data_IF_750093628207
#
_entry.id   IF_750093628207
#
_cell.length_a   1.000
_cell.length_b   1.000
_cell.length_c   1.000
_cell.angle_alpha   90.00
_cell.angle_beta   90.00
_cell.angle_gamma   90.00
#
_symmetry.space_group_name_H-M   'P 1'
#
loop_
_entity.id
_entity.type
_entity.pdbx_description
1 polymer ?
#
# COMPACT_ATOMS: atom_id res chain seq x y z
N UNK A 1 -13.78 4.20 17.66
CA UNK A 1 -12.90 5.26 18.82
C UNK A 1 -12.42 6.73 17.94
N UNK A 2 -12.33 7.80 18.30
CA UNK A 2 -11.24 8.45 17.86
C UNK A 2 -10.46 8.09 17.84
N UNK A 3 -9.28 8.97 16.47
CA UNK A 3 -7.68 8.50 16.43
C UNK A 3 -7.40 6.61 16.15
N UNK A 4 -8.48 6.43 15.49
CA UNK A 4 -8.35 5.14 15.29
C UNK A 4 -7.89 4.74 13.41
N UNK A 5 -8.57 6.27 12.97
CA UNK A 5 -8.70 6.67 11.79
C UNK A 5 -7.49 7.30 11.45
N UNK A 6 -6.17 7.57 10.48
CA UNK A 6 -5.31 8.27 10.53
C UNK A 6 -5.25 8.45 8.80
N UNK A 7 -5.50 9.31 8.51
CA UNK A 7 -5.14 9.80 6.53
C UNK A 7 -5.21 10.93 6.60
N UNK A 8 -4.38 11.08 5.33
CA UNK A 8 -4.78 12.52 4.85
C UNK A 8 -5.30 12.92 4.40
N UNK A 9 -6.49 13.79 5.22
CA UNK A 9 -7.87 14.49 4.04
C UNK A 9 -7.51 15.46 3.24
N UNK A 10 -7.39 16.79 3.81
CA UNK A 10 -7.11 18.33 3.02
C UNK A 10 -6.34 18.05 1.88
N UNK A 11 -5.11 17.41 2.05
CA UNK A 11 -4.49 17.59 0.69
C UNK A 11 -4.29 16.53 0.79
N UNK A 12 -4.55 15.30 0.92
CA UNK A 12 -5.11 14.20 -0.08
C UNK A 12 -3.36 13.93 -0.37
N UNK A 13 -2.25 13.81 0.41
CA UNK A 13 -1.28 13.02 0.21
C UNK A 13 -0.60 11.64 0.41
N UNK A 14 -0.56 11.55 -0.95
CA UNK A 14 0.25 10.23 -0.87
C UNK A 14 1.64 9.94 -0.52
N UNK A 15 1.73 8.25 -0.31
CA UNK A 15 2.67 7.59 0.78
C UNK A 15 2.47 8.06 2.64
N UNK A 16 1.41 8.81 2.72
CA UNK A 16 1.52 9.23 3.93
C UNK A 16 1.11 7.51 4.80
N UNK A 17 0.89 6.78 4.41
CA UNK A 17 -0.11 5.40 5.19
C UNK A 17 1.13 4.81 6.09
N UNK A 18 2.32 4.55 5.51
CA UNK A 18 3.39 3.32 5.80
C UNK A 18 3.80 4.41 7.19
N UNK A 19 4.42 6.15 6.99
CA UNK A 19 5.62 6.59 7.61
C UNK A 19 4.18 7.18 8.88
N UNK A 20 3.22 7.21 8.72
CA UNK A 20 1.67 7.51 9.75
C UNK A 20 2.06 6.28 10.83
N UNK A 21 1.94 5.15 10.06
CA UNK A 21 1.59 3.54 10.77
C UNK A 21 2.93 3.26 11.76
N UNK A 22 4.05 3.79 11.71
CA UNK A 22 5.30 3.75 12.23
C UNK A 22 5.00 4.47 13.29
N UNK A 23 4.99 6.18 13.27
CA UNK A 23 4.48 6.87 14.59
C UNK A 23 3.23 6.14 15.52
N UNK A 24 1.72 6.04 14.79
CA UNK A 24 1.32 5.08 15.43
C UNK A 24 1.55 4.04 16.16
N UNK A 25 2.50 3.13 16.05
CA UNK A 25 2.82 1.86 16.02
C UNK A 25 3.88 2.50 17.37
N UNK A 26 4.82 3.19 17.40
CA UNK A 26 5.28 3.96 18.15
C UNK A 26 4.58 4.36 19.52
N UNK A 27 3.96 5.20 19.14
CA UNK A 27 2.57 5.91 20.30
C UNK A 27 1.73 4.78 20.78
N UNK A 28 1.38 3.75 20.21
CA UNK A 28 0.85 2.76 20.81
C UNK A 28 1.08 1.65 20.56
N UNK A 29 2.13 0.77 21.65
CA UNK A 29 2.97 -0.44 21.48
C UNK A 29 2.39 -1.93 21.50
N UNK A 30 0.54 -1.41 22.30
CA UNK A 30 0.00 -2.64 22.16
C UNK A 30 -0.93 -2.61 21.42
N UNK A 31 -1.28 -1.90 20.67
CA UNK A 31 -2.24 -1.81 19.64
C UNK A 31 -1.57 -2.64 18.50
N UNK A 32 -3.16 -2.71 17.61
CA UNK A 32 -2.94 -3.69 16.19
C UNK A 32 -2.84 -2.42 15.06
N UNK A 33 -1.92 -2.09 14.80
CA UNK A 33 -1.56 -0.84 13.74
C UNK A 33 -1.50 -1.61 12.45
N UNK A 34 -2.49 -1.09 11.38
CA UNK A 34 -2.39 -1.38 10.17
C UNK A 34 -2.47 -0.81 8.87
N UNK A 35 -1.75 -0.64 7.74
CA UNK A 35 -1.48 0.28 7.03
C UNK A 35 -2.28 -0.65 5.64
N UNK A 36 -3.48 0.58 5.61
CA UNK A 36 -4.45 -0.03 4.23
C UNK A 36 -3.78 1.18 3.34
N UNK A 37 -3.18 0.33 2.28
CA UNK A 37 -2.46 1.26 1.11
C UNK A 37 -2.59 0.61 0.21
N UNK A 38 -2.38 1.62 -1.03
CA UNK A 38 -2.58 1.12 -2.54
C UNK A 38 -1.22 1.18 -3.01
N UNK A 39 -0.69 0.15 -4.38
CA UNK A 39 0.32 0.19 -4.76
C UNK A 39 1.20 1.84 -4.77
N UNK A 40 0.50 2.39 -5.73
CA UNK A 40 0.53 4.09 -6.19
C UNK A 40 1.34 4.41 -4.14
N UNK A 41 0.68 4.57 -3.93
CA UNK A 41 0.63 5.26 -2.46
C UNK A 41 1.87 4.99 -1.76
N UNK A 42 2.07 3.33 -1.85
CA UNK A 42 2.91 2.58 -0.63
C UNK A 42 4.48 2.84 -1.42
N UNK A 43 4.48 2.57 -2.83
CA UNK A 43 5.73 2.87 -3.41
C UNK A 43 6.23 4.24 -3.39
N UNK A 44 6.03 5.41 -2.79
CA UNK A 44 6.22 6.76 -2.87
C UNK A 44 7.21 6.87 -1.61
N UNK A 45 7.15 5.86 -0.55
CA UNK A 45 7.84 5.58 0.53
C UNK A 45 8.29 4.47 0.97
N UNK A 46 8.42 3.37 0.42
CA UNK A 46 8.84 2.32 0.37
C UNK A 46 10.64 2.04 0.81
N UNK A 47 11.07 3.04 1.11
CA UNK A 47 12.58 3.03 1.78
C UNK A 47 12.17 2.39 3.54
N UNK A 48 10.74 3.30 4.02
CA UNK A 48 10.26 3.23 5.48
C UNK A 48 10.04 1.52 6.23
N UNK A 49 10.33 0.56 5.07
CA UNK A 49 10.52 -0.74 5.46
C UNK A 49 11.67 -0.68 6.01
N UNK A 50 12.82 -0.27 6.03
CA UNK A 50 14.01 0.11 6.51
C UNK A 50 13.48 0.63 8.50
N UNK A 51 12.96 1.14 8.03
CA UNK A 51 12.61 2.09 10.00
C UNK A 51 11.88 1.07 10.17
N UNK A 52 10.80 0.61 9.73
CA UNK A 52 9.57 -1.01 10.33
C UNK A 52 10.34 -1.89 11.10
N UNK A 53 11.78 -2.20 10.05
CA UNK A 53 12.55 -3.18 10.54
C UNK A 53 13.28 -3.21 11.12
N UNK A 54 14.47 -2.39 11.86
CA UNK A 54 15.71 -1.44 12.48
C UNK A 54 14.83 -1.18 14.03
N UNK A 55 13.59 -0.44 13.66
CA UNK A 55 12.92 -0.38 15.31
C UNK A 55 11.99 -1.83 15.84
N UNK A 56 11.82 -2.74 15.19
CA UNK A 56 11.23 -3.91 15.57
C UNK A 56 9.69 -3.33 15.74
N UNK A 57 9.45 -2.57 14.85
CA UNK A 57 7.52 -2.46 14.84
C UNK A 57 6.89 -3.52 14.27
N UNK A 58 5.43 -3.63 15.28
CA UNK A 58 4.34 -4.35 14.52
C UNK A 58 3.61 -3.90 14.04
N UNK A 59 3.85 -3.22 12.93
CA UNK A 59 3.26 -3.03 11.75
C UNK A 59 2.83 -3.80 10.49
N UNK A 60 1.21 -3.91 10.42
CA UNK A 60 0.57 -4.55 9.40
C UNK A 60 0.66 -3.75 8.40
N UNK A 61 0.69 -4.50 7.32
CA UNK A 61 0.30 -3.56 6.11
C UNK A 61 -0.67 -4.45 4.77
N UNK A 62 -2.00 -4.08 4.58
CA UNK A 62 -2.83 -4.81 4.09
C UNK A 62 -2.54 -3.69 2.40
N UNK A 63 -1.82 -4.48 1.25
CA UNK A 63 -1.51 -3.38 0.34
C UNK A 63 -2.62 -3.81 -0.46
N UNK A 64 -3.67 -2.91 -1.12
CA UNK A 64 -4.87 -3.16 -2.22
C UNK A 64 -3.55 -2.57 -3.66
N UNK A 65 -3.46 -3.58 -3.94
CA UNK A 65 -2.36 -3.64 -5.68
C UNK A 65 -3.42 -3.89 -6.82
N UNK A 66 -3.91 -2.42 -7.28
CA UNK A 66 -4.87 -2.52 -8.55
C UNK A 66 -3.93 -2.21 -9.92
N UNK A 67 -2.64 -2.38 -9.89
CA UNK A 67 -1.62 -1.53 -10.89
C UNK A 67 -1.68 -0.44 -11.23
N UNK A 68 -2.94 0.54 -10.51
CA UNK A 68 -3.34 1.50 -11.14
C UNK A 68 -2.93 3.01 -10.29
N UNK A 69 -3.44 4.28 -10.47
CA UNK A 69 -3.65 5.07 -10.09
C UNK A 69 -5.50 5.34 -10.11
N UNK A 70 -5.60 4.30 -9.01
CA UNK A 70 -7.18 4.05 -9.14
C UNK A 70 -8.33 5.21 -9.17
N UNK A 71 -7.64 5.80 -8.35
CA UNK A 71 -9.04 7.10 -8.33
C UNK A 71 -8.60 8.06 -9.44
N UNK A 72 -7.44 8.22 -10.10
CA UNK A 72 -7.36 8.64 -11.45
C UNK A 72 -7.95 8.15 -12.76
N UNK A 73 -8.28 6.89 -13.04
CA UNK A 73 -8.27 5.93 -13.86
C UNK A 73 -9.89 5.55 -13.56
N UNK A 74 -10.81 6.22 -12.36
CA UNK A 74 -11.74 5.86 -12.12
C UNK A 74 -12.73 6.84 -12.66
N UNK A 75 -11.86 8.76 -12.87
CA UNK A 75 -12.27 9.31 -13.69
C UNK A 75 -12.11 9.54 -14.83
N UNK A 76 -10.68 9.08 -15.67
CA UNK A 76 -10.63 8.43 -16.57
C UNK A 76 -11.34 7.70 -17.55
N UNK A 77 -12.24 6.57 -16.71
CA UNK A 77 -13.40 5.94 -17.33
C UNK A 77 -15.03 6.72 -17.54
N UNK A 78 -14.83 7.53 -16.52
CA UNK A 78 -16.03 8.56 -16.13
C UNK A 78 -16.34 9.45 -17.18
N UNK A 79 -15.39 10.58 -17.03
CA UNK A 79 -14.90 11.27 -17.76
C UNK A 79 -14.32 11.79 -19.42
N UNK A 80 -13.25 10.62 -19.58
CA UNK A 80 -12.17 11.08 -20.56
C UNK A 80 -12.99 9.44 -21.45
N UNK A 81 -13.90 8.85 -21.29
CA UNK A 81 -14.04 7.60 -22.19
C UNK A 81 -12.88 6.39 -22.31
N UNK A 82 -12.39 6.18 -20.66
CA UNK A 82 -11.36 5.73 -20.78
C UNK A 82 -9.74 5.59 -21.07
N UNK A 83 -10.02 6.64 -21.93
CA UNK A 83 -8.46 7.25 -22.24
C UNK A 83 -7.44 7.27 -21.06
N UNK A 84 -6.70 6.40 -21.03
CA UNK A 84 -5.82 6.13 -20.03
C UNK A 84 -4.51 7.13 -20.38
N UNK A 85 -4.22 7.71 -19.24
CA UNK A 85 -3.14 8.77 -19.32
C UNK A 85 -2.16 8.57 -17.86
N UNK A 86 -1.33 8.09 -18.27
CA UNK A 86 -0.21 7.36 -17.60
C UNK A 86 -0.73 7.21 -15.61
N UNK A 87 -1.97 6.73 -15.57
CA UNK A 87 -2.69 5.97 -15.14
C UNK A 87 -2.46 4.60 -14.29
N UNK A 88 -1.77 3.94 -15.60
CA UNK A 88 -0.79 2.43 -15.27
C UNK A 88 0.20 2.25 -14.41
N UNK A 89 0.80 1.83 -13.47
CA UNK A 89 2.12 1.76 -12.87
C UNK A 89 2.31 0.30 -12.73
N UNK A 90 1.62 -0.92 -13.89
CA UNK A 90 2.66 -1.62 -14.29
C UNK A 90 3.39 -1.87 -14.89
N UNK A 91 4.50 -3.07 -15.47
CA UNK A 91 5.16 -2.93 -16.76
C UNK A 91 4.24 -3.02 -18.06
N UNK A 92 4.63 -1.91 -18.94
CA UNK A 92 4.01 -2.09 -20.29
C UNK A 92 4.48 -3.21 -21.12
N UNK A 93 5.40 -3.67 -21.12
CA UNK A 93 6.28 -4.74 -21.92
C UNK A 93 5.59 -6.55 -21.09
N UNK A 94 5.01 -6.51 -19.95
CA UNK A 94 4.49 -7.53 -19.19
C UNK A 94 2.91 -7.06 -18.84
N UNK A 95 1.98 -7.00 -19.21
CA UNK A 95 1.39 -6.33 -18.61
C UNK A 95 0.29 -7.15 -17.26
N UNK A 96 0.27 -8.64 -17.76
CA UNK A 96 0.01 -9.34 -17.26
C UNK A 96 0.93 -10.15 -15.66
N UNK A 97 1.81 -9.53 -15.49
CA UNK A 97 2.58 -9.59 -13.95
C UNK A 97 2.40 -8.53 -13.53
N UNK A 98 2.19 -8.69 -12.07
CA UNK A 98 2.37 -7.73 -10.68
C UNK A 98 3.31 -7.22 -10.75
N UNK A 99 3.47 -5.66 -11.15
CA UNK A 99 5.29 -5.10 -11.02
C UNK A 99 4.60 -3.78 -10.48
N UNK A 100 5.18 -3.26 -9.53
CA UNK A 100 6.71 -3.86 -8.77
C UNK A 100 6.33 -5.22 -8.12
N UNK A 101 7.43 -6.17 -7.78
CA UNK A 101 7.17 -7.37 -6.76
C UNK A 101 7.39 -6.42 -5.25
N UNK A 102 6.01 -6.10 -4.51
CA UNK A 102 6.19 -5.12 -3.52
C UNK A 102 6.68 -6.50 -2.40
N UNK A 103 7.10 -7.94 -2.66
CA UNK A 103 7.37 -8.90 -1.80
C UNK A 103 8.74 -9.01 -1.71
N UNK A 104 9.52 -8.59 -2.91
CA UNK A 104 10.97 -8.38 -3.22
C UNK A 104 11.35 -6.93 -2.17
N UNK A 105 10.55 -5.95 -2.05
CA UNK A 105 10.92 -4.82 -1.02
C UNK A 105 11.08 -5.18 0.40
N UNK A 106 9.68 -5.78 0.83
CA UNK A 106 9.43 -5.89 2.23
C UNK A 106 10.72 -7.46 2.14
N UNK A 107 11.26 -8.29 1.57
CA UNK A 107 12.05 -9.22 1.73
C UNK A 107 13.61 -8.68 1.68
N UNK A 108 13.80 -7.54 0.99
CA UNK A 108 14.75 -6.79 1.31
C UNK A 108 15.13 -5.76 2.29
N UNK A 109 14.27 -5.81 3.03
CA UNK A 109 14.02 -5.37 4.23
C UNK A 109 13.73 -6.08 5.10
N UNK A 110 13.87 -7.24 5.47
CA UNK A 110 13.81 -8.48 6.39
C UNK A 110 12.37 -9.02 6.83
N UNK A 111 11.44 -8.26 5.96
CA UNK A 111 9.99 -8.04 6.43
C UNK A 111 8.93 -9.76 6.12
N UNK A 112 8.41 -10.19 6.80
CA UNK A 112 7.53 -11.32 6.23
C UNK A 112 6.28 -11.20 5.38
N UNK A 113 6.56 -11.11 4.17
CA UNK A 113 5.31 -11.18 3.10
C UNK A 113 4.75 -12.22 2.77
N UNK A 114 3.87 -11.83 2.37
CA UNK A 114 2.81 -13.12 1.05
C UNK A 114 1.82 -12.42 -0.08
N UNK A 115 1.38 -13.13 -0.31
CA UNK A 115 0.40 -12.67 -1.72
C UNK A 115 -0.92 -13.21 -1.82
N UNK A 116 -2.13 -12.81 -1.66
CA UNK A 116 -3.22 -13.55 -1.94
C UNK A 116 -4.31 -13.09 -3.14
N UNK A 117 -4.51 -13.78 -3.96
CA UNK A 117 -5.61 -13.33 -5.57
C UNK A 117 -6.71 -13.76 -5.44
N UNK A 118 -6.61 -15.15 -4.75
CA UNK A 118 -8.45 -16.06 -4.80
C UNK A 118 -9.16 -15.21 -3.49
N UNK A 119 -10.15 -14.95 -3.76
CA UNK A 119 -11.64 -14.56 -2.63
C UNK A 119 -11.39 -15.85 -1.67
N UNK A 120 -11.57 -16.93 -2.10
CA UNK A 120 -11.24 -18.18 -1.13
C UNK A 120 -10.23 -18.24 0.36
N UNK A 121 -9.06 -17.78 -0.36
CA UNK A 121 -7.88 -17.62 0.39
C UNK A 121 -7.79 -16.51 1.28
N UNK A 122 -8.97 -15.34 0.83
CA UNK A 122 -8.17 -14.06 1.77
C UNK A 122 -8.57 -13.86 3.31
N UNK A 123 -9.52 -14.71 3.60
CA UNK A 123 -9.52 -14.81 4.77
C UNK A 123 -8.65 -15.60 5.55
N UNK A 124 -8.07 -16.40 5.41
CA UNK A 124 -7.15 -17.75 5.82
C UNK A 124 -5.57 -16.21 5.81
N UNK A 125 -5.42 -15.33 4.95
CA UNK A 125 -4.09 -14.77 4.79
C UNK A 125 -3.84 -13.33 5.50
N UNK A 126 -5.35 -13.03 6.17
CA UNK A 126 -5.39 -11.56 6.96
C UNK A 126 -5.14 -12.03 8.37
#
# INVERSE_FOLDING_TARGET
>A
KPRQWLSSGGLGAMGFGLPAAIGASIANPEAIVVDIDGDGSFIMNVQELATIRVENLPVKMLLINNQHLGMVLQWEDRFYKANIADSYLGDPANQKEIFPNMLQFAASCGIPAARVTKRENLREAI
#
